data_IF_302776535663
#
_entry.id   IF_302776535663
#
_cell.length_a   1.000
_cell.length_b   1.000
_cell.length_c   1.000
_cell.angle_alpha   90.00
_cell.angle_beta   90.00
_cell.angle_gamma   90.00
#
_symmetry.space_group_name_H-M   'P 1'
#
loop_
_entity.id
_entity.type
_entity.pdbx_description
1 polymer ?
#
# COMPACT_ATOMS: atom_id res chain seq x y z
N UNK A 1 5.10 -5.28 13.22
CA UNK A 1 4.10 -6.70 12.67
C UNK A 1 3.81 -5.95 11.65
N UNK A 2 3.21 -6.30 10.87
CA UNK A 2 2.39 -5.46 9.30
C UNK A 2 0.79 -5.42 9.84
N UNK A 3 0.45 -6.32 10.82
CA UNK A 3 -1.06 -6.06 11.23
C UNK A 3 -1.22 -4.47 11.96
N UNK A 4 0.00 -4.22 12.87
CA UNK A 4 0.32 -2.77 13.40
C UNK A 4 -0.24 -2.02 12.62
N UNK A 5 0.52 -1.70 11.45
CA UNK A 5 0.75 -0.79 10.27
C UNK A 5 -0.84 -0.94 9.98
N UNK A 6 -1.44 -1.74 9.17
CA UNK A 6 -2.82 -1.71 9.12
C UNK A 6 -3.88 -1.20 9.92
N UNK A 7 -3.67 -1.84 11.30
CA UNK A 7 -4.53 -1.32 12.41
C UNK A 7 -4.09 0.34 12.34
N UNK A 8 -2.49 1.21 12.14
CA UNK A 8 -2.47 2.74 12.22
C UNK A 8 -2.87 3.08 11.05
N UNK A 9 -3.50 2.81 9.94
CA UNK A 9 -4.25 3.20 9.19
C UNK A 9 -5.76 3.03 9.14
N UNK A 10 -5.99 2.65 10.14
CA UNK A 10 -7.24 2.55 10.51
C UNK A 10 -8.18 1.37 10.00
N UNK A 11 -7.52 0.08 9.84
CA UNK A 11 -8.35 -0.93 9.84
C UNK A 11 -8.47 -1.77 11.45
N UNK A 12 -9.83 -2.19 11.01
CA UNK A 12 -9.99 -3.36 12.23
C UNK A 12 -9.74 -4.53 12.19
N UNK A 13 -9.80 -5.36 13.15
CA UNK A 13 -9.36 -6.58 12.99
C UNK A 13 -10.19 -7.51 12.22
N UNK A 14 -11.73 -7.33 12.13
CA UNK A 14 -12.23 -8.12 11.32
C UNK A 14 -12.05 -7.96 9.54
N UNK A 15 -11.95 -5.89 8.93
CA UNK A 15 -11.00 -6.17 8.08
C UNK A 15 -9.72 -7.12 7.79
N UNK A 16 -8.64 -6.81 8.44
CA UNK A 16 -7.77 -7.31 8.79
C UNK A 16 -7.85 -9.28 8.55
N UNK A 17 -9.12 -10.16 9.20
CA UNK A 17 -8.74 -11.25 9.07
C UNK A 17 -9.34 -11.29 8.16
N UNK A 18 -10.81 -10.91 7.42
CA UNK A 18 -11.45 -11.10 6.34
C UNK A 18 -10.66 -11.34 5.11
N UNK A 19 -9.56 -9.63 4.92
CA UNK A 19 -9.09 -9.75 3.58
C UNK A 19 -7.46 -10.07 3.70
N UNK A 20 -6.94 -9.39 4.80
CA UNK A 20 -5.14 -9.55 4.84
C UNK A 20 -4.93 -11.05 4.65
N UNK A 21 -5.17 -11.70 5.86
CA UNK A 21 -4.75 -13.16 6.13
C UNK A 21 -5.13 -13.87 5.36
N UNK A 22 -6.48 -13.56 4.61
CA UNK A 22 -7.05 -14.62 3.61
C UNK A 22 -6.64 -14.49 2.58
N UNK A 23 -6.49 -13.63 1.86
CA UNK A 23 -6.72 -13.15 0.65
C UNK A 23 -5.07 -12.82 -0.02
N UNK A 24 -4.57 -11.98 0.53
CA UNK A 24 -2.89 -11.35 1.11
C UNK A 24 -2.26 -12.27 2.14
N UNK A 25 -1.65 -13.05 2.37
CA UNK A 25 -1.19 -14.14 3.44
C UNK A 25 0.62 -13.93 2.79
N UNK A 26 1.05 -13.75 1.89
CA UNK A 26 2.43 -13.22 1.66
C UNK A 26 3.13 -11.81 2.46
N UNK A 27 1.44 -10.76 2.59
CA UNK A 27 2.15 -9.51 3.61
C UNK A 27 2.66 -9.87 5.13
N UNK A 28 2.26 -10.93 5.79
CA UNK A 28 2.64 -11.85 6.63
C UNK A 28 4.51 -12.06 6.40
N UNK A 29 4.65 -12.08 5.49
CA UNK A 29 6.35 -12.88 5.32
C UNK A 29 6.98 -11.50 5.27
N UNK A 30 6.52 -10.11 4.83
CA UNK A 30 7.39 -9.17 4.67
C UNK A 30 7.71 -8.35 5.76
N UNK A 31 9.04 -7.73 5.72
CA UNK A 31 9.08 -6.77 6.57
C UNK A 31 8.64 -5.13 6.49
N UNK A 32 8.31 -4.70 7.75
CA UNK A 32 7.92 -3.64 7.44
C UNK A 32 8.94 -2.68 7.58
N UNK A 33 10.28 -2.44 8.02
CA UNK A 33 11.17 -1.42 7.97
C UNK A 33 11.58 -1.54 6.48
N UNK A 34 12.30 -3.05 5.61
CA UNK A 34 12.66 -3.38 4.53
C UNK A 34 11.62 -3.39 3.35
N UNK A 35 10.54 -3.82 3.28
CA UNK A 35 9.61 -3.83 2.43
C UNK A 35 8.53 -3.27 2.12
N UNK A 36 8.06 -2.68 3.27
CA UNK A 36 6.55 -1.96 3.45
C UNK A 36 7.44 -0.55 3.29
N UNK A 37 7.70 0.33 4.66
CA UNK A 37 8.14 1.28 4.87
C UNK A 37 8.56 1.85 3.34
N UNK A 38 9.32 1.81 2.35
CA UNK A 38 10.28 2.35 1.27
C UNK A 38 9.28 2.46 0.08
N UNK A 39 8.15 1.53 0.34
CA UNK A 39 6.95 1.62 -0.71
C UNK A 39 5.94 2.65 -0.44
N UNK A 40 5.79 3.09 1.16
CA UNK A 40 4.96 3.51 1.54
C UNK A 40 5.84 5.28 1.33
N UNK A 41 6.79 5.39 1.49
CA UNK A 41 7.77 6.78 1.38
C UNK A 41 7.72 7.08 0.03
N UNK A 42 7.92 6.27 -1.20
CA UNK A 42 7.99 6.50 -2.23
C UNK A 42 6.47 7.27 -3.08
N UNK A 43 5.21 6.16 -2.30
CA UNK A 43 3.46 6.51 -2.67
C UNK A 43 3.77 8.07 -2.31
N UNK A 44 3.94 8.19 -0.94
CA UNK A 44 3.71 9.67 -0.05
C UNK A 44 4.04 10.68 -1.02
N UNK A 45 5.77 10.68 -1.28
CA UNK A 45 6.62 11.63 -1.98
C UNK A 45 6.21 11.45 -3.35
N UNK A 46 5.47 10.79 -4.11
CA UNK A 46 5.05 10.93 -5.62
C UNK A 46 3.43 11.41 -5.28
N UNK A 47 2.80 11.86 -3.92
CA UNK A 47 1.54 12.70 -3.59
C UNK A 47 0.46 11.56 -3.44
N UNK A 48 0.64 10.25 -3.38
CA UNK A 48 -0.93 9.74 -2.35
C UNK A 48 -0.65 9.68 -1.20
N UNK A 49 -1.87 10.24 -0.49
CA UNK A 49 -1.43 10.77 0.94
C UNK A 49 -2.86 10.34 1.68
N UNK A 50 -2.47 10.03 2.93
CA UNK A 50 -4.27 10.06 3.75
C UNK A 50 -4.93 9.14 3.26
N UNK A 51 -6.15 9.39 3.00
CA UNK A 51 -7.29 8.33 2.26
C UNK A 51 -6.78 7.76 1.00
N UNK A 52 -5.91 8.61 0.46
CA UNK A 52 -5.56 8.14 -1.29
C UNK A 52 -4.50 6.41 -0.67
N UNK A 53 -3.68 7.07 0.32
CA UNK A 53 -2.47 5.80 0.62
C UNK A 53 -3.44 4.73 1.66
N UNK A 54 -4.79 4.59 1.73
CA UNK A 54 -5.37 3.75 2.74
C UNK A 54 -5.98 3.41 1.93
N UNK A 55 -6.68 3.98 1.00
CA UNK A 55 -7.73 3.33 -0.03
C UNK A 55 -7.07 2.06 -1.29
N UNK A 56 -5.31 2.97 -1.46
CA UNK A 56 -4.66 2.19 -2.59
C UNK A 56 -4.58 0.86 -1.68
N UNK A 57 -3.81 0.84 -0.37
CA UNK A 57 -3.70 -0.30 0.77
C UNK A 57 -4.79 -1.31 0.35
N UNK A 58 -5.97 -0.71 0.47
CA UNK A 58 -7.13 -1.92 0.84
C UNK A 58 -7.42 -2.67 -0.70
N UNK A 59 -7.44 -1.76 -1.37
CA UNK A 59 -8.26 -2.02 -2.98
C UNK A 59 -7.08 -2.82 -3.49
N UNK A 60 -6.16 -2.39 -3.71
CA UNK A 60 -4.76 -2.86 -3.96
C UNK A 60 -2.66 -3.33 -3.22
N UNK A 61 -3.39 -4.63 -1.98
CA UNK A 61 -2.34 -4.83 -1.40
C UNK A 61 -1.31 -5.41 -2.22
N UNK A 62 -1.41 -5.73 -3.29
CA UNK A 62 -0.62 -6.26 -4.00
C UNK A 62 0.62 -4.78 -4.26
N UNK A 63 0.23 -3.79 -4.07
CA UNK A 63 1.43 -2.80 -4.36
C UNK A 63 2.63 -2.77 -3.41
N UNK A 64 2.49 -3.91 -2.28
CA UNK A 64 3.84 -3.95 -1.66
C UNK A 64 4.88 -4.95 -2.39
N UNK A 65 4.43 -5.54 -3.60
CA UNK A 65 5.68 -5.83 -4.27
C UNK A 65 6.56 -5.58 -4.94
N UNK A 66 7.69 -6.63 -5.27
CA UNK A 66 8.56 -5.84 -5.75
C UNK A 66 8.79 -5.00 -6.96
N UNK A 67 7.53 -4.89 -7.95
CA UNK A 67 7.20 -4.36 -8.79
C UNK A 67 6.55 -3.11 -8.84
N UNK A 68 6.32 -2.47 -7.51
CA UNK A 68 5.58 -1.31 -6.85
C UNK A 68 5.43 -0.62 -7.78
N UNK A 69 7.08 0.22 -7.99
CA UNK A 69 7.39 1.54 -9.14
C UNK A 69 6.58 1.62 -10.49
N UNK A 70 6.42 0.45 -11.06
CA UNK A 70 5.87 -0.32 -12.05
C UNK A 70 4.36 0.26 -11.92
N UNK A 71 3.94 0.15 -11.14
CA UNK A 71 2.36 -0.17 -10.50
C UNK A 71 2.14 1.31 -10.31
N UNK A 72 2.37 1.73 -9.42
CA UNK A 72 2.78 3.30 -9.43
C UNK A 72 2.26 4.35 -10.56
N UNK A 73 3.52 3.52 -10.94
CA UNK A 73 3.20 5.14 -13.20
C UNK A 73 2.32 4.05 -13.63
N UNK A 74 1.48 3.21 -13.33
CA UNK A 74 0.71 3.05 -14.36
C UNK A 74 -0.65 3.39 -13.21
N UNK A 75 -0.59 3.15 -11.93
CA UNK A 75 -1.88 4.33 -11.34
C UNK A 75 -1.88 5.92 -11.90
N UNK A 76 -0.76 5.94 -11.76
CA UNK A 76 -0.88 8.02 -11.62
C UNK A 76 -0.72 8.09 -13.43
N UNK A 77 -0.67 7.31 -14.43
CA UNK A 77 -1.50 7.44 -15.88
C UNK A 77 -2.82 7.42 -15.91
N UNK A 78 -3.46 6.60 -14.85
CA UNK A 78 -4.91 6.64 -14.36
C UNK A 78 -5.69 7.63 -13.94
N UNK A 79 -4.57 7.97 -13.49
CA UNK A 79 -5.08 9.48 -12.14
C UNK A 79 -5.40 9.34 -11.20
N UNK A 80 -5.19 8.03 -10.48
CA UNK A 80 -5.84 6.94 -9.93
C UNK A 80 -4.78 7.59 -8.35
N UNK A 81 -5.69 7.58 -6.96
CA UNK A 81 -5.09 7.32 -5.77
C UNK A 81 -3.99 8.49 -5.10
N UNK A 82 -4.21 10.13 -5.98
CA UNK A 82 -3.53 11.10 -5.81
C UNK A 82 -2.03 11.11 -6.37
N UNK A 83 -1.89 10.04 -6.78
CA UNK A 83 0.05 9.89 -7.75
C UNK A 83 -0.16 11.04 -9.25
N UNK A 84 0.87 10.83 -9.15
CA UNK A 84 1.60 11.91 -9.64
C UNK A 84 2.92 11.77 -10.89
N UNK A 85 2.83 11.88 -11.98
CA UNK A 85 3.54 11.14 -13.11
C UNK A 85 4.88 12.09 -12.77
N UNK A 86 4.82 13.20 -12.70
CA UNK A 86 6.09 14.07 -12.18
C UNK A 86 7.00 13.87 -11.60
N UNK A 87 6.27 12.94 -10.34
CA UNK A 87 6.96 12.64 -9.08
C UNK A 87 7.21 11.03 -8.98
N UNK A 88 7.25 10.61 -9.99
CA UNK A 88 7.74 9.04 -10.07
C UNK A 88 8.76 8.81 -10.58
#
# INVERSE_FOLDING_TARGET
MVILLFKAFGYTDKDICSRILTMYPFLLAKSITRDLKPVLEHLEGAGCKGNDLRLLMWEYPRIFSNDFRRQARRFARLGMYGLCLSKL
#
